data_IF_152279179008
#
_entry.id   IF_152279179008
#
_cell.length_a   1.000
_cell.length_b   1.000
_cell.length_c   1.000
_cell.angle_alpha   90.00
_cell.angle_beta   90.00
_cell.angle_gamma   90.00
#
_symmetry.space_group_name_H-M   'P 1'
#
loop_
_entity.id
_entity.type
_entity.pdbx_description
1 polymer ?
#
# COMPACT_ATOMS: atom_id res chain seq x y z
N UNK A 1 20.55 31.60 -42.33
CA UNK A 1 21.14 31.43 -41.22
C UNK A 1 19.79 31.70 -39.94
N UNK A 2 19.35 30.25 -39.46
CA UNK A 2 17.97 30.74 -38.56
C UNK A 2 18.48 30.25 -37.36
N UNK A 3 18.07 30.92 -35.96
CA UNK A 3 18.43 30.47 -35.18
C UNK A 3 17.89 29.19 -34.46
N UNK A 4 18.23 28.05 -33.72
CA UNK A 4 18.05 27.06 -32.83
C UNK A 4 18.19 27.42 -31.38
N UNK A 5 17.87 28.54 -30.91
CA UNK A 5 18.21 28.37 -29.54
C UNK A 5 16.52 28.25 -28.64
N UNK A 6 16.01 26.98 -29.02
CA UNK A 6 15.15 26.99 -28.16
C UNK A 6 14.60 25.37 -27.92
N UNK A 7 15.30 24.81 -27.83
CA UNK A 7 15.47 23.25 -27.23
C UNK A 7 16.36 23.11 -25.39
N UNK A 8 16.38 24.04 -24.81
CA UNK A 8 16.95 23.49 -23.87
C UNK A 8 16.32 23.79 -22.17
N UNK A 9 15.12 24.84 -22.38
CA UNK A 9 14.10 25.30 -21.25
C UNK A 9 13.39 23.79 -20.74
N UNK A 10 12.67 23.25 -22.30
CA UNK A 10 11.66 22.05 -21.76
C UNK A 10 11.72 21.06 -21.06
N UNK A 11 13.05 20.67 -21.22
CA UNK A 11 13.33 19.31 -20.14
C UNK A 11 13.17 19.31 -19.01
N UNK A 12 13.67 20.12 -18.02
CA UNK A 12 14.18 20.26 -16.89
C UNK A 12 12.50 20.33 -15.89
N UNK A 13 11.47 20.71 -16.71
CA UNK A 13 10.13 20.97 -15.96
C UNK A 13 9.68 19.49 -16.15
N UNK A 14 9.86 19.19 -16.92
CA UNK A 14 9.20 17.57 -16.94
C UNK A 14 9.38 16.51 -16.08
N UNK A 15 10.98 16.60 -15.47
CA UNK A 15 11.88 15.89 -14.63
C UNK A 15 11.20 16.15 -13.28
N UNK A 16 10.54 17.73 -13.10
CA UNK A 16 10.18 18.26 -12.10
C UNK A 16 8.91 17.68 -11.29
N UNK A 17 7.64 17.77 -12.33
CA UNK A 17 6.82 17.03 -12.46
C UNK A 17 6.68 15.64 -12.06
N UNK A 18 7.58 14.73 -12.64
CA UNK A 18 7.74 13.67 -12.01
C UNK A 18 8.07 13.23 -10.79
N UNK A 19 8.57 14.23 -9.71
CA UNK A 19 9.37 13.53 -8.57
C UNK A 19 8.01 14.01 -7.57
N UNK A 20 6.49 14.53 -8.16
CA UNK A 20 5.54 14.90 -7.29
C UNK A 20 4.74 13.85 -6.91
N UNK A 21 4.63 12.73 -7.39
CA UNK A 21 3.75 11.84 -7.58
C UNK A 21 4.52 10.54 -6.52
N UNK A 22 5.59 10.28 -6.16
CA UNK A 22 6.48 9.43 -5.17
C UNK A 22 6.54 9.57 -3.70
N UNK A 23 5.79 11.20 -3.82
CA UNK A 23 6.11 11.22 -2.20
C UNK A 23 4.58 10.91 -1.53
N UNK A 24 3.36 10.28 -1.63
CA UNK A 24 2.66 10.52 -0.88
C UNK A 24 2.20 9.44 -0.03
N UNK A 25 2.57 8.52 -0.31
CA UNK A 25 2.86 6.64 0.07
C UNK A 25 3.84 7.06 1.86
N UNK A 26 4.54 8.15 1.39
CA UNK A 26 5.75 8.70 2.99
C UNK A 26 4.88 8.76 4.57
N UNK A 27 3.59 8.98 4.93
CA UNK A 27 3.01 9.23 6.00
C UNK A 27 2.39 8.23 6.45
N UNK A 28 1.50 7.02 5.76
CA UNK A 28 1.04 5.77 5.97
C UNK A 28 2.33 4.86 6.51
N UNK A 29 3.48 4.89 6.27
CA UNK A 29 4.85 4.29 6.58
C UNK A 29 4.61 4.06 8.21
N UNK A 30 4.84 2.93 8.34
CA UNK A 30 4.75 2.19 9.56
C UNK A 30 4.44 0.79 9.96
N UNK A 31 4.56 0.25 11.13
CA UNK A 31 4.26 -0.90 11.39
C UNK A 31 2.87 -0.65 12.19
N UNK A 32 1.82 -1.88 11.65
CA UNK A 32 0.47 -1.79 12.22
C UNK A 32 -0.09 -2.82 12.64
N UNK A 33 -1.22 -2.94 13.56
CA UNK A 33 -1.44 -4.02 13.89
C UNK A 33 -3.32 -4.20 13.70
N UNK A 34 -3.60 -5.13 13.12
CA UNK A 34 -4.89 -5.34 13.21
C UNK A 34 -5.66 -5.78 14.32
N UNK A 35 -7.51 -5.41 14.19
CA UNK A 35 -7.94 -5.65 15.21
C UNK A 35 -8.19 -7.03 15.91
N UNK A 36 -7.78 -7.56 15.01
CA UNK A 36 -7.72 -9.29 15.19
C UNK A 36 -6.62 -10.04 16.59
N UNK A 37 -6.07 -9.03 16.53
CA UNK A 37 -4.79 -9.24 17.81
C UNK A 37 -3.87 -10.21 16.62
N UNK A 38 -4.05 -10.91 15.27
CA UNK A 38 -3.42 -11.68 14.90
C UNK A 38 -2.63 -11.66 13.66
N UNK A 39 -2.88 -10.34 13.10
CA UNK A 39 -2.49 -9.89 11.55
C UNK A 39 -1.36 -8.44 11.93
N UNK A 40 -0.79 -8.41 11.29
CA UNK A 40 0.53 -7.59 11.24
C UNK A 40 0.60 -6.69 10.07
N UNK A 41 0.05 -5.74 9.53
CA UNK A 41 0.99 -4.97 8.51
C UNK A 41 1.62 -4.37 8.13
N UNK A 42 3.06 -3.98 7.84
CA UNK A 42 4.17 -3.25 7.23
C UNK A 42 4.20 -2.11 6.26
N UNK A 43 3.95 -1.10 6.45
CA UNK A 43 3.85 -0.72 5.07
C UNK A 43 5.15 0.53 5.23
N UNK A 44 6.07 0.36 3.93
CA UNK A 44 7.94 1.13 3.64
C UNK A 44 7.50 2.17 3.08
N UNK A 45 8.59 3.17 3.40
CA UNK A 45 8.50 3.92 2.66
C UNK A 45 8.59 4.17 0.93
N UNK A 46 9.22 3.22 0.46
CA UNK A 46 9.82 2.90 -1.08
C UNK A 46 8.46 2.28 -1.69
N UNK A 47 6.85 2.52 -0.73
CA UNK A 47 5.72 1.68 -1.22
C UNK A 47 5.67 0.28 -0.96
N UNK A 48 6.67 -0.55 -0.20
CA UNK A 48 6.99 -2.19 -0.23
C UNK A 48 5.68 -2.12 0.52
N UNK A 49 4.99 -3.30 0.78
CA UNK A 49 4.01 -3.90 1.73
C UNK A 49 4.52 -5.03 2.52
N UNK A 50 4.71 -5.34 3.51
CA UNK A 50 4.14 -6.88 4.31
C UNK A 50 3.06 -6.86 4.93
N UNK A 51 2.73 -8.08 4.58
CA UNK A 51 1.59 -8.66 6.08
C UNK A 51 1.50 -10.06 6.45
N UNK A 52 1.13 -9.89 7.66
CA UNK A 52 1.35 -11.37 8.54
C UNK A 52 0.51 -11.81 9.41
N UNK A 53 0.00 -13.09 9.48
CA UNK A 53 -1.32 -13.03 10.22
C UNK A 53 -0.65 -14.95 10.84
N UNK A 54 -1.36 -15.12 12.01
CA UNK A 54 -1.08 -15.84 12.43
C UNK A 54 -2.28 -17.05 12.55
N UNK A 55 -2.23 -18.04 12.41
CA UNK A 55 -3.76 -18.81 11.98
C UNK A 55 -4.34 -19.60 13.60
N UNK A 56 -5.55 -20.09 13.00
CA UNK A 56 -6.04 -20.69 14.91
C UNK A 56 -5.63 -21.37 14.99
N UNK A 57 -4.76 -22.32 14.58
CA UNK A 57 -3.45 -23.55 14.53
C UNK A 57 -2.30 -22.90 15.09
N UNK A 58 -1.92 -21.71 14.66
CA UNK A 58 -0.36 -20.87 15.48
C UNK A 58 0.47 -21.30 14.27
N UNK A 59 -0.15 -21.45 13.12
CA UNK A 59 1.11 -20.80 11.77
C UNK A 59 1.04 -19.83 11.53
N UNK A 60 2.20 -19.50 11.11
CA UNK A 60 2.11 -17.85 10.61
C UNK A 60 2.07 -17.96 8.93
N UNK A 61 1.77 -17.09 8.14
CA UNK A 61 1.44 -17.23 6.89
C UNK A 61 1.81 -15.79 6.76
N UNK A 62 2.63 -15.34 5.43
CA UNK A 62 3.51 -14.12 4.78
C UNK A 62 2.90 -13.44 3.62
N UNK A 63 2.24 -12.41 3.52
CA UNK A 63 2.87 -11.88 2.20
C UNK A 63 3.71 -10.40 1.61
N UNK A 64 4.08 -10.57 0.91
CA UNK A 64 4.58 -8.85 -0.07
C UNK A 64 4.14 -8.93 -0.86
N UNK A 65 4.30 -7.05 -1.08
CA UNK A 65 3.87 -6.31 -2.03
C UNK A 65 4.02 -4.99 -2.46
N UNK A 66 3.42 -4.59 -2.35
CA UNK A 66 2.98 -3.16 -3.33
C UNK A 66 1.48 -2.14 -2.50
N UNK A 67 2.35 -0.88 -1.71
CA UNK A 67 0.89 0.09 -1.27
C UNK A 67 1.15 1.29 -1.96
N UNK A 68 -0.33 1.94 -1.87
CA UNK A 68 -0.45 3.43 -2.29
C UNK A 68 -0.94 4.13 -1.63
N UNK A 69 -1.09 5.40 -1.90
CA UNK A 69 -2.37 6.07 -0.89
C UNK A 69 -2.70 7.35 -2.05
N UNK A 70 -4.31 7.43 -2.09
CA UNK A 70 -5.21 8.22 -3.24
C UNK A 70 -5.83 9.01 -2.42
N UNK A 71 -5.63 10.45 -1.83
CA UNK A 71 -6.55 11.13 -0.80
C UNK A 71 -6.54 9.79 0.43
N UNK A 72 -7.81 10.36 0.64
CA UNK A 72 -8.50 9.49 1.93
C UNK A 72 -8.63 7.84 1.55
N UNK A 73 -7.94 7.29 0.30
CA UNK A 73 -8.03 5.66 0.16
C UNK A 73 -6.58 5.34 0.38
N UNK A 74 -6.41 4.02 0.60
CA UNK A 74 -4.90 3.16 0.72
C UNK A 74 -5.24 1.70 -0.54
N UNK A 75 -4.62 1.78 -0.83
CA UNK A 75 -4.84 0.32 -2.15
C UNK A 75 -3.40 -0.60 -1.45
N UNK A 76 -3.67 -1.83 -1.57
CA UNK A 76 -2.50 -2.60 -1.19
C UNK A 76 -2.73 -3.90 -2.30
N UNK A 77 -1.61 -4.12 -2.65
CA UNK A 77 -1.18 -5.74 -3.58
C UNK A 77 -0.44 -6.56 -2.66
N UNK A 78 -1.20 -7.75 -2.08
CA UNK A 78 0.18 -8.75 -1.80
C UNK A 78 -0.21 -9.69 -2.86
N UNK A 79 0.90 -10.58 -2.57
CA UNK A 79 1.43 -11.75 -3.14
C UNK A 79 1.73 -12.73 -1.89
N UNK A 80 1.54 -14.14 -1.92
CA UNK A 80 2.39 -15.57 -1.62
C UNK A 80 3.46 -15.66 -2.60
N UNK A 81 3.85 -16.73 -2.03
CA UNK A 81 5.03 -17.52 -3.22
C UNK A 81 4.55 -18.44 -3.99
N UNK A 82 3.25 -18.39 -3.70
CA UNK A 82 2.19 -19.84 -4.25
C UNK A 82 0.95 -18.94 -5.12
N UNK A 83 1.58 -18.26 -6.00
CA UNK A 83 0.23 -16.93 -6.58
C UNK A 83 -0.97 -16.68 -6.15
N UNK A 84 -1.17 -17.14 -4.94
CA UNK A 84 -2.16 -16.37 -4.02
C UNK A 84 -1.85 -15.24 -3.86
N UNK A 85 -3.05 -14.33 -3.56
CA UNK A 85 -2.56 -13.13 -3.14
C UNK A 85 -4.00 -11.78 -3.04
N UNK A 86 -3.70 -10.75 -2.26
CA UNK A 86 -5.09 -10.05 -1.84
C UNK A 86 -4.60 -8.69 -3.29
N UNK A 87 -5.51 -8.25 -3.06
CA UNK A 87 -5.52 -6.49 -3.83
C UNK A 87 -7.08 -5.97 -3.20
N UNK A 88 -6.36 -5.08 -2.24
CA UNK A 88 -6.96 -4.54 -1.44
C UNK A 88 -7.43 -3.41 -1.61
N UNK A 89 -8.72 -2.37 -1.04
CA UNK A 89 -8.54 -1.58 -1.17
C UNK A 89 -9.56 -0.95 -0.04
N UNK A 90 -8.65 -0.21 0.92
CA UNK A 90 -9.29 0.62 1.83
C UNK A 90 -9.98 2.03 2.58
N UNK A 91 -9.46 2.55 3.44
CA UNK A 91 -10.13 4.00 3.58
C UNK A 91 -9.10 4.42 5.44
N UNK A 92 -8.98 5.03 4.87
CA UNK A 92 -7.49 5.93 5.47
C UNK A 92 -8.78 6.89 6.65
N UNK A 93 -8.72 6.33 8.03
CA UNK A 93 -9.46 7.18 8.90
C UNK A 93 -8.82 8.44 9.54
N UNK A 94 -7.28 8.25 9.73
CA UNK A 94 -5.94 9.25 10.27
C UNK A 94 -4.61 8.73 9.84
N UNK A 95 -3.79 9.38 10.31
CA UNK A 95 -2.72 9.38 9.65
C UNK A 95 -1.72 8.00 10.51
N UNK A 96 -2.45 7.03 11.55
CA UNK A 96 -2.40 5.96 12.51
C UNK A 96 -3.40 4.76 12.19
N UNK A 97 -4.46 4.91 11.42
CA UNK A 97 -5.50 3.92 11.39
C UNK A 97 -6.18 4.28 10.01
N UNK A 98 -6.21 2.80 9.46
CA UNK A 98 -6.81 2.57 8.21
C UNK A 98 -7.83 0.84 8.30
N UNK A 99 -8.52 1.01 7.30
CA UNK A 99 -9.12 -0.14 7.58
C UNK A 99 -9.47 -0.94 5.76
N UNK A 100 -9.28 -2.00 6.15
CA UNK A 100 -9.45 -3.06 4.89
C UNK A 100 -10.84 -3.96 5.07
N UNK A 101 -11.88 -4.02 4.16
CA UNK A 101 -12.71 -4.32 3.77
C UNK A 101 -12.58 -5.84 3.47
N UNK A 102 -13.37 -6.69 3.91
CA UNK A 102 -14.05 -7.91 3.33
C UNK A 102 -14.13 -7.88 1.05
N UNK A 103 -13.32 -7.76 1.16
CA UNK A 103 -13.76 -7.67 -0.77
C UNK A 103 -14.37 -8.75 -1.15
N UNK A 104 -15.94 -9.35 -0.64
CA UNK A 104 -16.50 -10.86 -0.76
C UNK A 104 -16.91 -10.56 -2.54
N UNK A 105 -16.79 -9.54 -2.80
CA UNK A 105 -17.31 -9.53 -4.53
C UNK A 105 -15.45 -8.66 -5.02
N UNK A 106 -15.03 -9.61 -6.46
CA UNK A 106 -14.48 -9.54 -7.63
C UNK A 106 -12.46 -9.43 -7.11
N UNK A 107 -12.39 -10.74 -7.05
CA UNK A 107 -11.09 -10.75 -7.32
C UNK A 107 -11.08 -11.98 -6.86
N UNK A 108 -9.71 -13.10 -7.35
CA UNK A 108 -9.29 -14.35 -7.53
C UNK A 108 -8.84 -14.63 -5.81
N UNK A 109 -9.73 -14.63 -4.81
CA UNK A 109 -9.05 -15.62 -3.58
C UNK A 109 -10.00 -14.72 -2.03
N UNK A 110 -11.40 -15.71 -1.82
CA UNK A 110 -12.16 -15.15 -0.68
C UNK A 110 -11.84 -15.46 0.58
N UNK A 111 -10.90 -15.25 1.11
CA UNK A 111 -10.41 -15.12 2.42
C UNK A 111 -9.94 -13.60 3.16
N UNK A 112 -9.74 -12.60 2.65
CA UNK A 112 -9.90 -11.43 3.55
C UNK A 112 -11.15 -11.27 4.52
N UNK A 113 -10.49 -11.13 5.45
CA UNK A 113 -11.94 -10.31 6.87
C UNK A 113 -11.74 -8.77 6.94
N UNK A 114 -12.91 -8.30 6.97
CA UNK A 114 -12.70 -6.49 7.57
C UNK A 114 -11.92 -6.70 8.61
N UNK A 115 -11.19 -5.76 8.41
CA UNK A 115 -9.64 -5.33 9.51
C UNK A 115 -9.26 -4.04 9.69
N UNK A 116 -9.34 -3.24 10.72
CA UNK A 116 -8.94 -2.26 11.01
C UNK A 116 -7.55 -2.12 11.62
N UNK A 117 -6.42 -1.68 10.80
CA UNK A 117 -5.05 -1.15 10.93
C UNK A 117 -4.75 -0.48 11.70
N UNK A 118 -4.38 -0.41 12.91
CA UNK A 118 -3.72 0.87 14.13
C UNK A 118 -2.47 0.62 14.07
N UNK A 119 -1.70 2.24 14.22
CA UNK A 119 -0.48 2.02 13.67
C UNK A 119 0.51 1.52 15.26
N UNK A 120 1.47 0.77 15.67
CA UNK A 120 2.43 0.58 16.52
C UNK A 120 2.81 1.55 17.09
N UNK A 121 2.62 2.18 18.18
CA UNK A 121 3.18 3.70 19.28
C UNK A 121 4.70 3.30 19.10
#
# INVERSE_FOLDING_TARGET
MFKKKLAFIFVPLLVIMLVTLSGCGSSMAGTYHGTSGRTTMTLSKDGSAGYGEITADGDSKTWHGKWEVNGNSIHVVLKSSSDYGFNLKGTIHDKDTFELPDQRGTGENNSWNDETFTRSR
#
